data_IF_678607097776
#
_entry.id   IF_678607097776
#
_cell.length_a   1.000
_cell.length_b   1.000
_cell.length_c   1.000
_cell.angle_alpha   90.00
_cell.angle_beta   90.00
_cell.angle_gamma   90.00
#
_symmetry.space_group_name_H-M   'P 1'
#
loop_
_entity.id
_entity.type
_entity.pdbx_description
1 polymer ?
#
# COMPACT_ATOMS: atom_id res chain seq x y z
N UNK A 1 -51.64 9.30 18.27
CA UNK A 1 -50.33 8.84 18.37
C UNK A 1 -49.43 9.76 18.57
N UNK A 2 -48.74 10.18 19.93
CA UNK A 2 -47.67 11.13 20.55
C UNK A 2 -46.63 10.37 19.71
N UNK A 3 -45.69 11.12 18.92
CA UNK A 3 -44.40 11.11 18.92
C UNK A 3 -43.72 11.25 19.98
N UNK A 4 -42.93 10.79 20.60
CA UNK A 4 -41.94 10.61 21.25
C UNK A 4 -40.53 11.29 20.29
N UNK A 5 -40.13 12.31 20.84
CA UNK A 5 -39.27 13.26 20.03
C UNK A 5 -37.89 13.24 20.98
N UNK A 6 -37.00 12.87 19.88
CA UNK A 6 -35.36 12.28 20.42
C UNK A 6 -35.10 13.83 21.71
N UNK A 7 -34.40 13.80 22.62
CA UNK A 7 -34.07 15.10 23.23
C UNK A 7 -32.90 15.23 22.37
N UNK A 8 -32.67 16.19 22.67
CA UNK A 8 -31.09 16.96 21.80
C UNK A 8 -29.49 16.51 22.76
N UNK A 9 -29.86 15.85 24.23
CA UNK A 9 -29.21 15.29 24.98
C UNK A 9 -28.74 13.66 24.51
N UNK A 10 -29.49 12.91 24.26
CA UNK A 10 -29.51 11.81 23.67
C UNK A 10 -28.67 11.58 22.31
N UNK A 11 -29.05 12.39 21.57
CA UNK A 11 -27.87 12.72 20.33
C UNK A 11 -26.69 13.51 20.80
N UNK A 12 -26.30 14.58 21.94
CA UNK A 12 -25.23 14.63 22.45
C UNK A 12 -24.06 13.88 22.80
N UNK A 13 -24.87 13.01 23.34
CA UNK A 13 -24.01 12.27 24.35
C UNK A 13 -23.61 10.93 23.41
N UNK A 14 -24.13 10.78 22.28
CA UNK A 14 -24.13 9.75 21.32
C UNK A 14 -22.56 9.80 20.07
N UNK A 15 -22.65 11.28 19.64
CA UNK A 15 -21.37 12.19 19.43
C UNK A 15 -20.34 12.22 19.97
N UNK A 16 -20.46 12.39 21.10
CA UNK A 16 -19.13 12.18 22.06
C UNK A 16 -18.07 11.04 22.18
N UNK A 17 -19.47 10.12 22.30
CA UNK A 17 -18.45 8.91 22.26
C UNK A 17 -18.08 8.32 20.91
N UNK A 18 -18.99 8.55 19.81
CA UNK A 18 -17.96 8.53 18.71
C UNK A 18 -16.54 8.78 18.22
N UNK A 19 -16.99 10.63 18.99
CA UNK A 19 -15.91 11.11 18.84
C UNK A 19 -14.24 10.55 19.36
N UNK A 20 -14.46 10.28 21.08
CA UNK A 20 -13.76 9.14 21.69
C UNK A 20 -13.20 8.38 21.06
N UNK A 21 -13.69 7.30 20.58
CA UNK A 21 -13.45 5.95 19.93
C UNK A 21 -12.97 6.17 18.42
N UNK A 22 -12.92 7.54 17.56
CA UNK A 22 -12.54 8.06 16.63
C UNK A 22 -11.12 8.49 16.60
N UNK A 23 -10.81 8.92 17.69
CA UNK A 23 -9.88 9.98 17.90
C UNK A 23 -8.63 8.72 18.64
N UNK A 24 -8.79 7.68 18.99
CA UNK A 24 -8.12 6.65 19.48
C UNK A 24 -7.79 5.47 17.75
N UNK A 25 -9.12 5.45 17.21
CA UNK A 25 -8.80 4.76 16.18
C UNK A 25 -7.88 5.20 14.86
N UNK A 26 -8.21 6.48 14.62
CA UNK A 26 -7.38 7.46 13.75
C UNK A 26 -6.10 6.84 13.48
N UNK A 27 -5.58 7.31 14.56
CA UNK A 27 -3.42 7.03 14.52
C UNK A 27 -3.21 5.61 14.20
N UNK A 28 -4.20 4.64 14.86
CA UNK A 28 -4.01 3.21 14.77
C UNK A 28 -4.12 2.89 13.46
N UNK A 29 -5.25 3.07 12.37
CA UNK A 29 -5.00 2.45 11.72
C UNK A 29 -4.27 3.58 10.27
N UNK A 30 -4.02 4.82 10.12
CA UNK A 30 -2.64 5.29 9.93
C UNK A 30 -1.40 4.43 10.02
N UNK A 31 -0.92 3.78 10.96
CA UNK A 31 0.04 2.87 11.39
C UNK A 31 -0.01 2.11 10.89
N UNK A 32 -1.08 1.12 10.57
CA UNK A 32 -1.62 -0.07 10.51
C UNK A 32 -1.52 -0.19 8.58
N UNK A 33 -1.64 1.00 8.17
CA UNK A 33 -1.67 1.09 6.62
C UNK A 33 -0.64 0.92 6.74
N UNK A 34 0.41 1.02 6.88
CA UNK A 34 1.91 1.70 6.83
C UNK A 34 2.73 0.11 7.13
N UNK A 35 2.44 -0.86 7.72
CA UNK A 35 2.69 -2.18 8.34
C UNK A 35 2.03 -3.10 6.94
N UNK A 36 1.16 -3.05 6.67
CA UNK A 36 0.01 -3.94 5.66
C UNK A 36 0.72 -3.49 4.56
N UNK A 37 1.04 -2.32 4.10
CA UNK A 37 1.66 -2.14 3.02
C UNK A 37 3.41 -3.05 2.88
N UNK A 38 3.75 -2.80 4.17
CA UNK A 38 5.48 -3.68 4.25
C UNK A 38 5.45 -5.14 4.57
N UNK A 39 4.01 -5.40 4.52
CA UNK A 39 3.64 -6.82 4.54
C UNK A 39 3.69 -7.24 3.51
N UNK A 40 2.61 -6.62 2.95
CA UNK A 40 2.22 -6.81 1.06
C UNK A 40 3.50 -7.28 0.17
N UNK A 41 4.56 -6.01 0.72
CA UNK A 41 5.51 -5.93 -0.06
C UNK A 41 7.07 -7.31 -0.07
N UNK A 42 6.95 -7.13 1.16
CA UNK A 42 7.73 -8.49 1.92
C UNK A 42 6.97 -9.77 1.51
N UNK A 43 6.06 -10.08 1.04
CA UNK A 43 5.32 -11.33 0.58
C UNK A 43 5.53 -11.32 -0.93
N UNK A 44 5.34 -10.26 -1.88
CA UNK A 44 5.63 -10.07 -2.80
C UNK A 44 6.43 -10.19 -3.46
N UNK A 45 7.98 -9.69 -2.45
CA UNK A 45 8.95 -10.01 -3.06
C UNK A 45 9.69 -11.42 -2.67
N UNK A 46 8.95 -11.91 -1.22
CA UNK A 46 9.18 -13.54 -1.05
C UNK A 46 8.49 -14.30 -2.58
N UNK A 47 7.80 -13.84 -3.07
CA UNK A 47 6.97 -14.51 -4.20
C UNK A 47 7.69 -14.60 -5.08
N UNK A 48 7.99 -13.46 -5.71
CA UNK A 48 8.70 -12.90 -6.99
C UNK A 48 10.44 -14.33 -7.19
N UNK A 49 10.89 -13.82 -5.78
CA UNK A 49 12.01 -14.92 -5.09
C UNK A 49 11.91 -15.99 -5.61
N UNK A 50 10.79 -17.05 -4.65
CA UNK A 50 10.70 -17.92 -4.88
C UNK A 50 10.17 -18.62 -5.98
N UNK A 51 9.69 -17.80 -6.97
CA UNK A 51 9.65 -18.16 -8.74
C UNK A 51 11.11 -17.89 -9.40
N UNK A 52 11.86 -17.06 -9.07
CA UNK A 52 12.74 -16.57 -9.91
C UNK A 52 13.83 -17.82 -9.32
N UNK A 53 13.90 -18.81 -8.32
CA UNK A 53 15.00 -20.02 -7.84
C UNK A 53 13.77 -21.21 -8.14
N UNK A 54 12.38 -21.37 -8.43
CA UNK A 54 12.23 -22.44 -9.14
C UNK A 54 12.46 -22.41 -10.53
N UNK A 55 12.31 -21.42 -10.92
CA UNK A 55 12.90 -21.05 -12.68
C UNK A 55 14.43 -21.64 -12.87
N UNK A 56 15.48 -20.95 -12.04
CA UNK A 56 16.46 -21.61 -12.22
C UNK A 56 17.02 -22.67 -12.05
N UNK A 57 15.75 -23.49 -11.05
CA UNK A 57 16.25 -24.92 -11.02
C UNK A 57 16.10 -26.06 -12.45
N UNK A 58 14.40 -25.55 -12.79
CA UNK A 58 14.21 -25.62 -14.36
C UNK A 58 15.17 -25.62 -15.54
N UNK A 59 15.84 -24.33 -15.22
CA UNK A 59 16.80 -23.64 -16.51
C UNK A 59 17.93 -23.59 -16.28
N UNK A 60 18.75 -24.65 -16.04
CA UNK A 60 20.33 -24.78 -15.66
C UNK A 60 21.11 -22.94 -15.20
N UNK A 61 20.48 -23.34 -13.87
CA UNK A 61 20.61 -22.39 -13.22
C UNK A 61 20.12 -20.75 -13.40
N UNK A 62 19.77 -21.17 -15.26
CA UNK A 62 19.63 -19.45 -15.21
C UNK A 62 18.61 -18.50 -14.44
N UNK A 63 18.66 -17.21 -14.40
CA UNK A 63 17.76 -16.58 -13.60
C UNK A 63 16.70 -15.88 -14.76
N UNK A 64 15.71 -15.35 -14.22
CA UNK A 64 15.15 -14.51 -14.85
C UNK A 64 15.60 -13.18 -15.48
N UNK A 65 15.75 -13.16 -17.22
CA UNK A 65 16.14 -12.01 -17.28
C UNK A 65 15.28 -10.83 -17.52
N UNK A 66 16.25 -9.50 -16.54
CA UNK A 66 15.46 -8.22 -16.34
C UNK A 66 16.35 -7.57 -18.14
N UNK A 67 15.01 -7.43 -18.81
CA UNK A 67 15.44 -6.87 -19.93
C UNK A 67 16.46 -5.02 -19.54
N UNK A 68 17.15 -5.13 -19.24
CA UNK A 68 17.86 -4.15 -18.72
C UNK A 68 18.82 -3.29 -19.66
N UNK A 69 18.86 -3.64 -21.26
CA UNK A 69 18.80 -2.89 -22.08
C UNK A 69 17.73 -1.64 -22.93
N UNK A 70 16.62 -2.08 -22.38
CA UNK A 70 15.54 -1.02 -22.84
C UNK A 70 15.58 0.04 -21.46
N UNK A 71 16.21 -0.35 -20.55
CA UNK A 71 16.10 1.13 -19.58
C UNK A 71 17.03 1.70 -19.81
N UNK A 72 18.34 1.27 -20.46
CA UNK A 72 19.11 2.45 -20.71
C UNK A 72 18.84 3.29 -21.56
N UNK A 73 17.99 2.48 -22.47
CA UNK A 73 17.51 3.78 -23.93
C UNK A 73 16.11 4.71 -23.30
N UNK A 74 15.41 4.12 -22.29
CA UNK A 74 14.69 5.23 -21.41
C UNK A 74 15.38 6.16 -20.27
N UNK A 75 16.48 6.15 -19.92
CA UNK A 75 17.13 6.60 -19.41
C UNK A 75 18.05 7.87 -19.97
N UNK A 76 18.52 7.51 -21.31
CA UNK A 76 19.23 8.06 -22.07
C UNK A 76 18.18 9.37 -22.59
N UNK A 77 17.04 9.26 -23.01
CA UNK A 77 16.05 9.66 -23.67
C UNK A 77 15.13 10.82 -22.86
N UNK A 78 15.10 10.54 -21.30
CA UNK A 78 14.55 11.27 -20.47
C UNK A 78 15.86 12.33 -20.19
N UNK A 79 16.78 11.92 -20.03
CA UNK A 79 18.11 12.90 -19.89
C UNK A 79 18.30 13.90 -20.95
N UNK A 80 17.98 13.56 -21.99
CA UNK A 80 18.30 14.39 -23.31
C UNK A 80 16.76 15.09 -23.62
N UNK A 81 15.71 15.02 -22.85
CA UNK A 81 14.43 15.70 -23.00
C UNK A 81 14.77 16.78 -21.74
N UNK A 82 15.18 16.34 -20.06
CA UNK A 82 15.39 17.39 -19.20
C UNK A 82 16.88 18.75 -19.17
N UNK A 83 17.72 17.73 -20.13
CA UNK A 83 18.55 19.00 -20.96
C UNK A 83 18.12 19.87 -21.81
N UNK A 84 16.91 19.85 -22.55
CA UNK A 84 16.69 20.67 -23.53
C UNK A 84 15.21 21.74 -22.65
N UNK A 85 15.13 21.38 -21.44
CA UNK A 85 13.89 22.62 -20.44
C UNK A 85 14.59 23.06 -19.68
#
# INVERSE_FOLDING_TARGET
MKRNGFTLIELLVVIAIIALLLSILMPSLQTIKKIAQGVVCSNNTKTLSTGAVLFAQDNNDAVPNSNLSKIEDWYDEEKDKNKNR
#
